data_IF_173528401349
#
_entry.id   IF_173528401349
#
_cell.length_a   1.000
_cell.length_b   1.000
_cell.length_c   1.000
_cell.angle_alpha   90.00
_cell.angle_beta   90.00
_cell.angle_gamma   90.00
#
_symmetry.space_group_name_H-M   'P 1'
#
loop_
_entity.id
_entity.type
_entity.pdbx_description
1 polymer ?
#
# COMPACT_ATOMS: atom_id res chain seq x y z
N UNK A 1 -16.31 62.94 0.50
CA UNK A 1 -15.51 61.31 -0.18
C UNK A 1 -15.44 60.48 1.25
N UNK A 2 -15.37 59.29 1.14
CA UNK A 2 -15.13 58.51 2.23
C UNK A 2 -13.78 58.15 1.94
N UNK A 3 -12.92 58.43 2.68
CA UNK A 3 -10.95 58.11 2.63
C UNK A 3 -11.22 56.39 3.40
N UNK A 4 -11.44 55.49 2.20
CA UNK A 4 -11.24 54.44 2.54
C UNK A 4 -9.73 54.27 3.10
N UNK A 5 -9.63 53.62 3.91
CA UNK A 5 -7.75 53.48 4.51
C UNK A 5 -7.82 52.42 3.99
N UNK A 6 -6.58 52.31 2.88
CA UNK A 6 -5.98 51.32 1.76
C UNK A 6 -5.74 49.86 3.08
N UNK A 7 -6.67 48.73 3.40
CA UNK A 7 -6.70 48.20 4.10
C UNK A 7 -4.94 47.07 3.63
N UNK A 8 -4.09 46.72 4.57
CA UNK A 8 -3.06 46.08 4.95
C UNK A 8 -3.24 44.68 4.29
N UNK A 9 -2.60 43.86 3.26
CA UNK A 9 -2.72 43.01 3.01
C UNK A 9 -2.58 41.83 3.97
N UNK A 10 -3.22 40.71 4.50
CA UNK A 10 -3.36 39.90 5.16
C UNK A 10 -2.35 39.53 5.72
N UNK A 11 -1.09 38.85 4.99
CA UNK A 11 0.18 38.52 5.09
C UNK A 11 0.75 39.72 5.36
N UNK A 12 0.55 41.10 5.33
CA UNK A 12 1.59 41.84 6.26
C UNK A 12 1.24 41.91 7.92
N UNK A 13 -0.06 41.86 8.08
CA UNK A 13 -0.58 41.60 9.42
C UNK A 13 -0.15 40.09 10.28
N UNK A 14 -0.27 38.95 9.70
CA UNK A 14 0.15 38.06 9.97
C UNK A 14 1.73 37.21 9.87
N UNK A 15 2.69 38.05 9.34
CA UNK A 15 3.75 37.54 9.21
C UNK A 15 4.59 36.93 10.15
N UNK A 16 4.00 37.06 11.28
CA UNK A 16 4.97 36.97 12.84
C UNK A 16 3.73 35.88 13.26
N UNK A 17 3.04 35.14 12.91
CA UNK A 17 2.06 34.14 13.05
C UNK A 17 2.80 32.47 13.03
N UNK A 18 3.65 31.79 13.84
CA UNK A 18 4.84 31.05 13.35
C UNK A 18 3.71 29.67 13.43
N UNK A 19 2.25 29.65 13.37
CA UNK A 19 1.42 28.35 13.78
C UNK A 19 0.30 28.78 12.81
N UNK A 20 0.08 29.16 11.35
CA UNK A 20 -0.62 29.42 10.49
C UNK A 20 -0.85 27.86 10.17
N UNK A 21 -2.80 27.07 10.26
CA UNK A 21 -3.25 26.40 9.88
C UNK A 21 -2.79 25.90 8.29
N UNK A 22 -2.08 27.34 7.56
CA UNK A 22 -1.28 27.61 6.00
C UNK A 22 -0.54 26.78 6.18
N UNK A 23 -0.24 25.11 5.81
CA UNK A 23 1.33 24.97 5.56
C UNK A 23 2.41 24.83 4.83
N UNK A 24 2.39 26.24 5.16
CA UNK A 24 3.79 27.23 4.18
C UNK A 24 5.46 26.91 4.82
N UNK A 25 5.35 26.57 6.22
CA UNK A 25 6.32 26.77 6.64
C UNK A 25 7.31 25.06 7.06
N UNK A 26 6.44 24.35 6.31
CA UNK A 26 6.58 22.72 6.07
C UNK A 26 8.13 22.83 5.26
N UNK A 27 8.96 21.41 6.10
CA UNK A 27 9.74 20.91 5.38
C UNK A 27 9.71 20.60 3.66
N UNK A 28 10.66 20.94 2.84
CA UNK A 28 10.52 20.45 1.46
C UNK A 28 10.80 19.18 1.28
N UNK A 29 10.27 18.67 0.15
CA UNK A 29 11.06 17.11 -0.72
C UNK A 29 11.91 16.98 -0.78
N UNK A 30 13.22 18.67 -0.55
CA UNK A 30 14.90 18.25 -0.56
C UNK A 30 15.18 17.52 0.63
N UNK A 31 14.40 17.74 1.54
CA UNK A 31 14.52 17.09 2.88
C UNK A 31 14.28 15.74 3.68
N UNK A 32 13.28 14.93 2.98
CA UNK A 32 12.66 13.73 2.66
C UNK A 32 13.70 13.01 1.50
N UNK A 33 14.79 13.73 0.75
CA UNK A 33 15.54 13.62 -0.49
C UNK A 33 16.67 12.88 0.36
N UNK A 34 17.40 13.74 1.12
CA UNK A 34 18.42 13.66 2.13
C UNK A 34 17.63 12.53 3.05
N UNK A 35 16.97 12.26 3.90
CA UNK A 35 16.34 11.00 4.62
C UNK A 35 16.69 9.95 4.06
N UNK A 36 15.95 9.72 3.05
CA UNK A 36 16.39 8.49 1.79
C UNK A 36 17.78 8.23 1.74
N UNK A 37 18.56 9.12 1.41
CA UNK A 37 20.09 8.59 1.04
C UNK A 37 20.65 8.63 2.58
N UNK A 38 20.47 8.74 3.63
CA UNK A 38 21.42 8.29 5.00
C UNK A 38 20.69 6.97 5.15
N UNK A 39 19.48 6.76 5.26
CA UNK A 39 18.92 5.47 5.40
C UNK A 39 19.60 4.45 4.26
N UNK A 40 19.07 4.46 3.09
CA UNK A 40 19.32 3.92 1.84
C UNK A 40 20.59 3.89 1.68
N UNK A 41 21.50 5.00 1.30
CA UNK A 41 22.79 5.49 0.49
C UNK A 41 22.58 6.15 -0.93
N UNK A 42 21.14 5.95 -1.21
CA UNK A 42 20.56 6.26 -2.69
C UNK A 42 19.39 6.41 -2.00
N UNK A 43 18.87 7.90 -3.43
CA UNK A 43 17.49 8.16 -3.57
C UNK A 43 16.31 7.44 -3.98
N UNK A 44 16.10 6.36 -3.20
CA UNK A 44 15.14 5.05 -3.65
C UNK A 44 13.43 5.57 -4.37
N UNK A 45 12.85 6.83 -3.54
CA UNK A 45 11.89 7.30 -4.51
C UNK A 45 12.16 8.66 -5.08
N UNK A 46 11.53 9.10 -5.81
CA UNK A 46 11.67 10.52 -6.48
C UNK A 46 10.76 11.32 -5.72
N UNK A 47 9.53 10.90 -5.16
CA UNK A 47 8.71 12.23 -4.81
C UNK A 47 8.50 11.61 -3.20
N UNK A 48 9.35 11.38 -2.34
CA UNK A 48 8.83 10.53 -0.54
C UNK A 48 8.24 12.14 0.01
N UNK A 49 7.11 11.72 0.72
CA UNK A 49 7.26 12.65 1.56
C UNK A 49 7.75 13.35 2.97
N UNK A 50 8.03 14.54 3.55
CA UNK A 50 8.83 14.44 4.30
C UNK A 50 8.33 14.29 5.49
N UNK A 51 8.87 13.36 6.74
CA UNK A 51 8.23 13.34 7.87
C UNK A 51 7.53 14.43 8.53
N UNK A 52 8.24 16.03 8.54
CA UNK A 52 7.65 16.92 9.42
C UNK A 52 6.06 17.46 8.62
N UNK A 53 5.89 17.28 7.30
CA UNK A 53 4.19 17.23 7.15
C UNK A 53 3.50 16.16 7.88
N UNK A 54 3.81 14.32 8.15
CA UNK A 54 3.12 13.50 8.50
C UNK A 54 3.17 13.91 9.57
N UNK A 55 3.93 14.26 10.20
CA UNK A 55 3.78 14.68 12.02
C UNK A 55 3.11 15.94 12.29
N UNK A 56 2.92 16.42 11.59
CA UNK A 56 1.83 17.77 11.52
C UNK A 56 0.37 17.09 11.67
N UNK A 57 0.64 16.48 10.59
CA UNK A 57 -0.92 15.39 10.46
C UNK A 57 -1.48 14.76 11.40
N UNK A 58 -0.37 13.57 11.96
CA UNK A 58 -0.73 13.27 13.49
C UNK A 58 -0.76 13.92 14.80
N UNK A 59 -0.21 14.43 14.30
CA UNK A 59 -0.12 15.42 15.14
C UNK A 59 -2.05 16.42 15.64
N UNK A 60 -2.63 17.04 14.71
CA UNK A 60 -3.85 17.12 14.61
C UNK A 60 -4.78 16.58 14.47
N UNK A 61 -4.50 14.85 14.33
CA UNK A 61 -5.81 14.15 14.26
C UNK A 61 -5.70 12.96 14.92
N UNK A 62 -4.79 12.82 16.26
CA UNK A 62 -4.86 11.94 17.17
C UNK A 62 -3.94 12.13 18.02
N UNK A 63 -4.49 11.26 19.18
CA UNK A 63 -3.71 11.55 20.14
C UNK A 63 -2.31 9.88 20.09
N UNK A 64 -1.74 9.90 21.36
CA UNK A 64 -0.70 8.60 21.73
C UNK A 64 -1.75 7.33 21.73
N UNK A 65 -0.88 6.32 21.47
CA UNK A 65 -1.78 4.91 20.78
C UNK A 65 -3.14 5.07 20.38
N UNK A 66 -3.32 5.84 19.68
CA UNK A 66 -4.55 5.92 18.39
C UNK A 66 -3.82 5.30 17.07
N UNK A 67 -4.54 4.93 16.23
CA UNK A 67 -4.32 3.82 15.05
C UNK A 67 -4.06 4.66 13.94
N UNK A 68 -2.84 4.48 13.09
CA UNK A 68 -3.30 5.55 11.67
C UNK A 68 -3.27 4.90 10.88
N UNK A 69 -4.09 4.75 9.65
CA UNK A 69 -4.22 3.98 8.77
C UNK A 69 -3.45 4.50 7.82
N UNK A 70 -2.83 3.90 6.47
CA UNK A 70 -2.37 4.68 5.55
C UNK A 70 -2.25 3.20 4.49
N UNK A 71 -2.96 3.46 3.57
CA UNK A 71 -3.40 2.38 2.32
C UNK A 71 -2.17 2.33 0.86
N UNK A 72 -1.61 3.69 1.05
CA UNK A 72 -0.86 3.60 0.36
C UNK A 72 0.48 4.08 0.77
N UNK A 73 1.10 3.35 1.31
CA UNK A 73 2.09 3.61 2.24
C UNK A 73 3.43 4.23 1.78
N UNK A 74 3.93 3.70 0.73
CA UNK A 74 4.88 4.10 -0.07
C UNK A 74 6.06 3.36 0.27
N UNK A 75 7.63 4.43 0.39
CA UNK A 75 8.41 4.27 1.48
C UNK A 75 8.31 4.21 2.31
N UNK A 76 6.87 4.41 3.35
CA UNK A 76 6.43 4.28 5.08
C UNK A 76 6.52 5.42 5.53
N UNK A 77 6.40 6.41 5.09
CA UNK A 77 6.65 7.36 5.59
C UNK A 77 5.83 7.61 6.70
N UNK A 78 4.64 7.40 6.85
CA UNK A 78 3.57 7.55 7.88
C UNK A 78 3.78 6.64 8.80
N UNK A 79 4.30 5.75 8.18
CA UNK A 79 4.51 4.27 9.64
C UNK A 79 5.54 4.85 10.82
N UNK A 80 6.59 5.37 9.80
CA UNK A 80 7.90 5.52 10.64
C UNK A 80 7.52 7.17 11.66
N UNK A 81 6.49 7.80 11.23
CA UNK A 81 6.39 8.96 11.76
C UNK A 81 5.45 8.53 12.89
N UNK A 82 4.29 7.79 12.65
CA UNK A 82 3.62 7.32 13.70
C UNK A 82 4.29 6.71 14.92
N UNK A 83 5.33 5.40 14.22
CA UNK A 83 6.29 4.87 15.82
C UNK A 83 6.97 5.69 16.37
N UNK A 84 7.28 7.02 16.02
CA UNK A 84 8.65 7.89 16.26
C UNK A 84 7.33 8.58 17.47
N UNK A 85 5.85 8.72 17.30
CA UNK A 85 5.40 9.78 17.47
C UNK A 85 4.25 8.70 19.31
N UNK A 86 4.73 7.29 18.82
CA UNK A 86 3.91 6.88 20.36
C UNK A 86 2.65 6.36 19.77
N UNK A 87 1.90 6.21 18.13
CA UNK A 87 1.00 5.83 17.48
C UNK A 87 1.03 4.07 17.07
N UNK A 88 -0.09 3.67 16.97
CA UNK A 88 -0.41 2.54 16.17
C UNK A 88 -0.15 2.52 14.84
N UNK A 89 0.01 1.59 14.19
CA UNK A 89 -0.64 2.07 12.48
C UNK A 89 -1.01 0.85 11.95
N UNK A 90 -1.55 0.61 10.81
CA UNK A 90 -1.95 -0.16 9.66
C UNK A 90 -1.50 0.36 8.30
N UNK A 91 -0.70 -0.60 7.71
CA UNK A 91 0.10 -0.02 6.60
C UNK A 91 -0.64 -0.80 5.30
N UNK A 92 -0.47 -0.77 4.47
CA UNK A 92 -0.90 -1.38 3.11
C UNK A 92 0.04 -0.91 2.14
N UNK A 93 0.95 -2.03 1.29
CA UNK A 93 1.60 -1.43 -0.10
C UNK A 93 1.19 -2.51 -0.73
N UNK A 94 0.69 -2.03 -2.17
CA UNK A 94 0.82 -3.31 -3.57
C UNK A 94 2.10 -3.48 -4.29
N UNK A 95 3.01 -2.86 -4.06
CA UNK A 95 4.13 -2.40 -5.24
C UNK A 95 5.13 -3.83 -4.36
N UNK A 96 6.05 -3.71 -5.47
CA UNK A 96 7.35 -5.33 -4.73
C UNK A 96 8.51 -4.49 -4.14
N UNK A 97 8.66 -3.49 -4.33
CA UNK A 97 9.75 -2.38 -3.22
C UNK A 97 9.22 -2.70 -1.47
N UNK A 98 8.32 -3.31 -1.29
CA UNK A 98 8.11 -3.29 0.35
C UNK A 98 9.25 -3.93 1.02
N UNK A 99 9.91 -4.84 0.47
CA UNK A 99 10.61 -5.71 0.75
C UNK A 99 12.41 -4.81 0.94
N UNK A 100 12.21 -4.11 -0.53
CA UNK A 100 13.84 -3.65 -0.51
C UNK A 100 13.91 -2.20 0.61
N UNK A 101 12.85 -1.72 0.60
CA UNK A 101 12.54 -0.08 1.27
C UNK A 101 12.05 -0.43 2.02
N UNK A 102 10.10 -0.07 2.41
CA UNK A 102 9.62 0.34 3.44
C UNK A 102 9.72 -1.19 4.51
N UNK A 103 9.92 -2.19 4.43
CA UNK A 103 10.19 -2.98 5.53
C UNK A 103 11.81 -2.59 6.40
N UNK A 104 12.69 -2.80 5.37
CA UNK A 104 14.01 -1.76 5.81
C UNK A 104 13.99 -0.48 6.28
N UNK A 105 13.10 -0.32 5.96
CA UNK A 105 13.03 1.73 6.42
C UNK A 105 12.36 1.52 7.85
N UNK A 106 11.45 0.84 8.41
CA UNK A 106 10.53 0.44 9.39
C UNK A 106 11.59 -0.70 11.02
N UNK A 107 12.50 -0.95 10.19
CA UNK A 107 13.34 -1.61 10.84
C UNK A 107 14.38 -1.12 11.37
N UNK A 108 15.09 -0.02 10.48
CA UNK A 108 15.87 1.11 10.62
C UNK A 108 15.38 2.19 12.05
N UNK A 109 13.66 2.72 11.75
CA UNK A 109 13.05 2.87 12.67
C UNK A 109 13.22 2.78 13.88
N UNK A 110 12.64 1.47 13.77
CA UNK A 110 12.82 0.42 15.24
C UNK A 110 14.29 0.24 15.79
N UNK A 111 15.20 0.47 14.90
CA UNK A 111 16.64 0.53 15.25
C UNK A 111 16.72 1.46 16.59
N UNK A 112 16.42 3.08 15.99
CA UNK A 112 16.72 3.91 16.63
C UNK A 112 17.52 4.72 15.38
N UNK A 113 17.26 4.84 14.39
CA UNK A 113 17.68 5.89 13.12
C UNK A 113 17.34 7.58 13.79
N UNK A 114 18.12 8.01 13.11
CA UNK A 114 18.09 9.98 13.56
C UNK A 114 17.80 10.77 12.68
N UNK A 115 16.62 10.30 11.14
CA UNK A 115 16.90 10.77 9.93
C UNK A 115 15.65 11.52 10.62
N UNK A 116 14.53 12.32 9.79
CA UNK A 116 13.43 13.20 10.19
C UNK A 116 13.22 13.82 11.54
N UNK A 117 11.87 13.60 11.71
CA UNK A 117 11.32 13.76 13.19
C UNK A 117 12.39 13.18 14.48
N UNK A 118 13.09 12.12 14.44
CA UNK A 118 13.76 11.49 15.49
C UNK A 118 14.40 12.53 16.78
N UNK A 119 15.65 13.33 15.64
CA UNK A 119 15.80 14.32 17.04
C UNK A 119 14.63 15.26 17.74
N UNK A 120 13.50 15.76 17.23
CA UNK A 120 12.35 16.37 17.64
C UNK A 120 12.02 15.96 18.82
N UNK A 121 11.36 14.50 18.55
CA UNK A 121 10.86 13.64 19.38
C UNK A 121 12.09 13.33 20.57
N UNK A 122 12.83 13.36 20.46
CA UNK A 122 13.83 12.11 21.00
C UNK A 122 13.77 11.05 21.11
N UNK A 123 13.55 10.13 19.28
CA UNK A 123 13.32 8.57 19.04
C UNK A 123 14.65 8.26 19.69
N UNK A 124 14.57 7.10 20.31
CA UNK A 124 15.14 6.66 20.72
C UNK A 124 15.42 4.22 20.13
N UNK A 125 14.73 4.62 19.09
CA UNK A 125 14.30 3.36 18.57
C UNK A 125 13.14 2.43 19.89
N UNK A 126 12.99 0.95 19.39
CA UNK A 126 11.74 0.23 20.12
C UNK A 126 11.09 0.45 19.10
N UNK A 127 9.66 -0.17 19.55
CA UNK A 127 8.14 -0.19 18.90
C UNK A 127 8.34 -2.00 17.89
N UNK A 128 7.67 -2.31 17.43
CA UNK A 128 7.44 -3.91 16.61
C UNK A 128 6.20 -3.07 15.79
N UNK A 129 6.38 -4.51 14.66
CA UNK A 129 5.67 -4.18 13.44
C UNK A 129 5.04 -6.08 12.88
N UNK A 130 3.89 -6.19 12.93
CA UNK A 130 3.74 -7.32 12.09
C UNK A 130 3.93 -7.47 10.34
N UNK A 131 4.61 -8.27 9.66
CA UNK A 131 3.98 -7.75 8.11
C UNK A 131 3.47 -9.57 8.10
N UNK A 132 2.19 -9.01 7.17
CA UNK A 132 0.77 -10.16 6.77
C UNK A 132 0.83 -10.50 4.99
N UNK A 133 0.78 -11.30 4.24
CA UNK A 133 0.52 -10.98 3.01
C UNK A 133 -0.77 -11.66 2.93
N UNK A 134 -1.72 -10.80 1.69
CA UNK A 134 -3.20 -11.51 1.55
C UNK A 134 -2.42 -13.01 0.96
N UNK A 135 -3.20 -13.53 1.47
CA UNK A 135 -3.45 -15.34 0.31
C UNK A 135 -4.16 -15.12 -1.03
N UNK A 136 -3.57 -15.49 -1.87
CA UNK A 136 -3.82 -15.44 -3.28
C UNK A 136 -4.99 -16.69 -3.23
N UNK A 137 -6.03 -16.52 -4.31
CA UNK A 137 -6.60 -17.24 -5.01
C UNK A 137 -6.48 -16.94 -6.46
N UNK A 138 -7.44 -16.33 -7.31
CA UNK A 138 -7.14 -16.12 -8.50
C UNK A 138 -6.28 -15.03 -9.03
N UNK A 139 -5.28 -14.24 -8.12
CA UNK A 139 -4.81 -13.70 -8.38
C UNK A 139 -2.86 -14.66 -8.61
N UNK A 140 -2.95 -16.19 -8.24
CA UNK A 140 -1.86 -17.01 -8.55
C UNK A 140 -2.33 -17.00 -10.42
N UNK A 141 -3.47 -17.47 -11.07
CA UNK A 141 -3.91 -17.19 -12.26
C UNK A 141 -3.75 -15.90 -12.95
N UNK A 142 -3.38 -14.28 -12.52
CA UNK A 142 -2.68 -13.38 -12.98
C UNK A 142 -1.55 -13.15 -13.05
N UNK A 143 -0.66 -14.00 -11.91
CA UNK A 143 0.54 -13.78 -12.06
C UNK A 143 0.96 -14.93 -13.11
N UNK A 144 0.46 -16.37 -13.75
CA UNK A 144 0.92 -17.28 -14.26
C UNK A 144 0.44 -16.07 -15.78
N UNK A 145 -0.70 -16.32 -16.00
CA UNK A 145 -0.90 -15.02 -17.04
C UNK A 145 -0.32 -14.05 -17.65
N UNK A 146 0.82 -13.08 -16.86
CA UNK A 146 1.28 -12.26 -16.71
C UNK A 146 2.69 -13.01 -17.58
N UNK A 147 2.80 -13.95 -16.88
CA UNK A 147 4.44 -14.55 -16.97
C UNK A 147 4.39 -15.48 -18.46
N UNK A 148 3.36 -16.25 -18.79
CA UNK A 148 3.14 -16.84 -19.96
C UNK A 148 3.54 -16.19 -21.03
N UNK A 149 4.94 -16.75 -21.74
CA UNK A 149 5.50 -16.54 -23.05
C UNK A 149 4.52 -17.29 -24.43
N UNK A 150 4.34 -18.47 -24.09
CA UNK A 150 2.91 -19.18 -25.28
C UNK A 150 1.92 -19.16 -25.22
N UNK A 151 1.27 -19.86 -26.33
CA UNK A 151 -0.86 -20.29 -26.03
C UNK A 151 -0.65 -21.30 -25.78
N UNK A 152 -0.19 -22.38 -25.51
CA UNK A 152 -0.37 -23.53 -24.68
C UNK A 152 -0.24 -23.33 -23.47
N UNK A 153 0.70 -22.93 -22.78
CA UNK A 153 0.44 -22.33 -21.27
C UNK A 153 -0.59 -21.38 -20.87
N UNK A 154 -1.30 -20.50 -21.96
CA UNK A 154 -2.66 -20.20 -21.88
C UNK A 154 -3.97 -20.76 -21.55
N UNK A 155 -3.65 -21.46 -22.90
CA UNK A 155 -4.99 -22.72 -23.29
C UNK A 155 -5.02 -23.72 -21.55
N UNK A 156 -3.86 -24.29 -21.22
CA UNK A 156 -4.11 -24.72 -19.90
C UNK A 156 -4.37 -24.19 -18.67
N UNK A 157 -3.63 -22.60 -18.48
CA UNK A 157 -4.57 -22.20 -17.32
C UNK A 157 -5.93 -21.54 -17.46
N UNK A 158 -6.65 -20.98 -18.57
CA UNK A 158 -7.65 -21.31 -19.23
C UNK A 158 -8.83 -22.53 -18.48
N UNK A 159 -8.06 -23.87 -18.92
CA UNK A 159 -8.91 -24.92 -18.50
C UNK A 159 -8.79 -24.69 -17.08
N UNK A 160 -8.05 -25.10 -16.60
CA UNK A 160 -7.53 -24.80 -14.91
C UNK A 160 -8.82 -23.65 -13.96
N UNK A 161 -8.55 -22.18 -14.75
CA UNK A 161 -9.92 -21.61 -14.35
C UNK A 161 -11.34 -22.15 -14.60
N UNK A 162 -11.40 -22.58 -15.74
CA UNK A 162 -12.76 -23.14 -15.67
C UNK A 162 -13.42 -23.94 -15.00
N UNK A 163 -12.12 -24.75 -14.41
CA UNK A 163 -12.21 -25.76 -13.80
C UNK A 163 -12.93 -25.32 -11.88
N UNK A 164 -11.96 -24.56 -11.80
CA UNK A 164 -12.59 -24.17 -10.35
C UNK A 164 -14.02 -22.98 -9.98
N UNK A 165 -14.58 -22.50 -11.31
CA UNK A 165 -15.98 -21.88 -11.12
C UNK A 165 -15.72 -20.59 -10.43
N UNK A 166 -14.41 -19.85 -10.64
CA UNK A 166 -14.42 -18.62 -10.07
C UNK A 166 -14.65 -17.44 -11.17
N UNK A 167 -15.18 -17.45 -12.19
CA UNK A 167 -15.31 -17.06 -13.51
C UNK A 167 -16.58 -15.75 -13.12
N UNK A 168 -15.95 -14.63 -13.37
CA UNK A 168 -16.76 -13.23 -13.39
C UNK A 168 -18.00 -13.75 -13.85
N UNK A 169 -19.21 -13.56 -13.16
CA UNK A 169 -20.69 -13.48 -13.35
C UNK A 169 -21.20 -12.81 -14.32
N UNK A 170 -19.92 -11.92 -14.49
CA UNK A 170 -20.26 -10.55 -15.80
C UNK A 170 -20.12 -10.58 -17.09
N UNK A 171 -19.03 -12.60 -17.58
CA UNK A 171 -18.96 -12.93 -18.86
C UNK A 171 -19.48 -14.27 -18.44
N UNK A 172 -20.49 -14.84 -19.14
CA UNK A 172 -20.98 -15.97 -19.82
C UNK A 172 -19.68 -16.60 -20.34
N UNK A 173 -19.29 -18.19 -19.87
CA UNK A 173 -18.01 -18.59 -20.41
C UNK A 173 -18.50 -19.22 -21.47
N UNK A 174 -19.91 -19.12 -22.23
CA UNK A 174 -20.29 -20.08 -23.58
C UNK A 174 -19.87 -18.71 -24.47
N UNK A 175 -19.95 -17.92 -24.14
CA UNK A 175 -19.82 -16.14 -25.30
C UNK A 175 -18.04 -16.28 -25.16
N UNK A 176 -17.47 -16.88 -24.43
CA UNK A 176 -16.09 -16.84 -24.27
C UNK A 176 -15.29 -18.46 -24.60
N UNK A 177 -15.49 -19.17 -25.64
CA UNK A 177 -15.07 -20.49 -26.00
C UNK A 177 -13.83 -20.03 -26.56
N UNK A 178 -13.08 -20.07 -25.70
CA UNK A 178 -10.92 -20.28 -25.89
C UNK A 178 -11.11 -21.41 -27.26
N UNK A 179 -11.58 -22.10 -27.43
CA UNK A 179 -11.63 -23.43 -28.30
C UNK A 179 -11.53 -23.00 -29.65
N UNK A 180 -12.55 -21.64 -29.57
CA UNK A 180 -12.99 -20.78 -31.23
C UNK A 180 -11.89 -20.27 -31.78
N UNK A 181 -11.76 -20.53 -33.50
CA UNK A 181 -10.74 -20.10 -34.19
C UNK A 181 -10.32 -18.57 -33.75
N UNK A 182 -11.54 -17.82 -33.34
CA UNK A 182 -11.36 -16.21 -33.55
C UNK A 182 -10.77 -15.62 -31.84
N UNK A 183 -10.35 -16.87 -30.94
CA UNK A 183 -9.69 -16.26 -29.78
C UNK A 183 -8.20 -16.99 -29.87
N UNK A 184 -8.04 -18.02 -31.00
CA UNK A 184 -6.71 -17.76 -31.37
C UNK A 184 -5.75 -17.21 -32.53
N UNK A 185 -6.88 -16.41 -33.24
CA UNK A 185 -6.58 -15.35 -33.90
C UNK A 185 -5.83 -14.11 -33.43
N UNK A 186 -6.39 -13.86 -32.01
CA UNK A 186 -5.58 -12.50 -31.07
C UNK A 186 -4.19 -13.24 -30.71
N UNK A 187 -4.07 -11.63 -30.97
CA UNK A 187 -2.33 -11.56 -30.29
C UNK A 187 -2.61 -12.13 -29.15
N UNK A 188 -0.50 -12.55 -28.22
CA UNK A 188 -1.05 -12.86 -26.97
C UNK A 188 -1.45 -12.21 -25.81
N UNK A 189 -0.88 -10.78 -26.42
CA UNK A 189 -1.05 -9.77 -25.74
C UNK A 189 -2.95 -9.42 -24.77
N UNK A 190 -3.57 -9.68 -26.28
CA UNK A 190 -4.69 -9.76 -26.18
C UNK A 190 -5.15 -11.11 -25.55
N UNK A 191 -5.09 -12.07 -25.96
CA UNK A 191 -5.58 -13.49 -25.06
C UNK A 191 -5.04 -12.96 -23.87
N UNK A 192 -4.24 -12.45 -23.26
CA UNK A 192 -3.79 -12.32 -21.89
C UNK A 192 -4.64 -11.21 -21.10
N UNK A 193 -5.12 -10.27 -21.91
CA UNK A 193 -6.08 -9.60 -21.19
C UNK A 193 -7.44 -9.79 -21.35
N UNK A 194 -7.57 -10.66 -22.13
CA UNK A 194 -9.01 -11.76 -22.12
C UNK A 194 -9.00 -12.19 -20.84
N UNK A 195 -8.44 -13.19 -20.39
CA UNK A 195 -8.83 -14.09 -19.70
C UNK A 195 -8.27 -13.43 -17.97
N UNK A 196 -7.46 -12.16 -18.41
CA UNK A 196 -7.72 -11.43 -16.95
C UNK A 196 -8.65 -10.83 -16.66
N UNK A 197 -9.41 -10.73 -17.60
CA UNK A 197 -11.44 -10.19 -17.50
C UNK A 197 -11.96 -11.17 -17.51
N UNK A 198 -11.49 -12.37 -17.40
CA UNK A 198 -12.90 -13.15 -17.07
C UNK A 198 -12.28 -13.88 -15.75
N UNK A 199 -11.51 -13.32 -14.98
CA UNK A 199 -11.28 -13.64 -13.59
C UNK A 199 -12.41 -12.82 -12.61
N UNK A 200 -13.12 -12.90 -11.79
CA UNK A 200 -13.96 -12.37 -11.00
C UNK A 200 -12.66 -11.54 -9.91
N UNK A 201 -12.55 -10.19 -9.95
CA UNK A 201 -11.90 -9.53 -9.07
C UNK A 201 -11.91 -9.22 -7.77
N UNK A 202 -13.05 -9.83 -7.57
CA UNK A 202 -13.51 -9.86 -6.22
C UNK A 202 -12.95 -11.13 -4.90
N UNK A 203 -12.30 -12.12 -6.10
CA UNK A 203 -11.80 -13.18 -5.76
C UNK A 203 -10.12 -13.49 -5.99
N UNK A 204 -9.29 -12.23 -6.04
CA UNK A 204 -8.26 -12.61 -6.42
C UNK A 204 -7.65 -12.96 -5.37
N UNK A 205 -8.18 -12.75 -3.43
CA UNK A 205 -7.50 -13.40 -2.04
C UNK A 205 -8.50 -14.16 -1.93
N UNK A 206 -7.86 -14.77 -1.05
CA UNK A 206 -8.99 -15.72 0.04
C UNK A 206 -9.80 -15.00 0.64
N UNK A 207 -10.79 -15.10 0.54
CA UNK A 207 -12.29 -14.38 1.48
C UNK A 207 -12.13 -15.20 3.32
N UNK A 208 -11.90 -14.24 4.02
CA UNK A 208 -12.31 -14.55 5.27
C UNK A 208 -13.29 -15.63 5.67
N UNK A 209 -14.29 -15.65 5.03
CA UNK A 209 -15.35 -16.78 5.13
C UNK A 209 -14.72 -18.23 4.58
N UNK A 210 -14.12 -18.08 3.67
CA UNK A 210 -13.83 -19.32 3.00
C UNK A 210 -12.53 -19.57 3.81
N UNK A 211 -12.21 -18.92 4.43
CA UNK A 211 -10.50 -19.20 5.41
C UNK A 211 -10.23 -21.19 5.62
N UNK A 212 -11.50 -21.58 5.90
CA UNK A 212 -11.63 -22.81 6.79
C UNK A 212 -11.74 -23.96 5.49
N UNK A 213 -12.05 -23.71 3.92
CA UNK A 213 -12.18 -24.18 2.70
C UNK A 213 -10.29 -24.99 2.85
N UNK A 214 -10.76 -26.23 2.50
CA UNK A 214 -9.21 -27.27 2.36
C UNK A 214 -8.83 -26.47 0.36
N UNK A 215 -9.63 -26.39 -0.05
CA UNK A 215 -9.40 -26.01 -1.20
C UNK A 215 -7.98 -24.76 -1.44
N UNK A 216 -8.20 -23.79 -0.34
CA UNK A 216 -7.23 -22.69 -0.37
C UNK A 216 -5.89 -23.42 0.31
N UNK A 217 -6.06 -24.59 1.20
CA UNK A 217 -4.63 -25.03 2.08
C UNK A 217 -3.92 -24.23 2.89
N UNK A 218 -4.64 -23.17 3.30
CA UNK A 218 -4.10 -22.07 4.33
C UNK A 218 -3.69 -23.01 5.33
N UNK A 219 -2.50 -22.80 6.07
CA UNK A 219 -1.99 -22.91 7.14
C UNK A 219 -3.18 -23.17 8.77
N UNK A 220 -2.99 -23.85 9.75
CA UNK A 220 -3.33 -23.69 10.75
C UNK A 220 -2.55 -22.20 11.94
N UNK A 221 -1.86 -22.45 11.87
CA UNK A 221 -0.93 -20.97 11.91
C UNK A 221 -1.53 -19.76 11.43
N UNK A 222 -1.54 -19.64 10.32
CA UNK A 222 -2.47 -18.56 9.34
C UNK A 222 -4.07 -17.79 9.90
N UNK A 223 -4.41 -18.91 9.52
CA UNK A 223 -5.77 -19.34 10.61
C UNK A 223 -6.11 -18.45 11.71
N UNK A 224 -4.86 -19.00 12.59
CA UNK A 224 -5.21 -19.05 13.86
C UNK A 224 -5.17 -17.30 14.21
N UNK A 225 -3.96 -16.63 13.40
CA UNK A 225 -3.47 -15.56 13.33
C UNK A 225 -4.71 -14.73 12.72
N UNK A 226 -5.55 -15.12 11.90
CA UNK A 226 -6.23 -13.95 11.00
C UNK A 226 -7.20 -14.23 12.39
N UNK A 227 -8.07 -15.08 12.69
CA UNK A 227 -8.99 -15.06 13.76
C UNK A 227 -8.55 -14.21 15.00
N UNK A 228 -7.60 -13.93 15.14
CA UNK A 228 -6.63 -13.65 16.68
C UNK A 228 -6.90 -12.07 16.11
N UNK A 229 -7.01 -11.28 14.87
CA UNK A 229 -6.80 -10.26 14.54
C UNK A 229 -8.35 -9.78 14.57
N UNK A 230 -9.22 -10.67 14.51
CA UNK A 230 -10.52 -10.13 14.12
C UNK A 230 -11.23 -10.44 15.80
N UNK A 231 -10.59 -11.10 16.26
CA UNK A 231 -10.83 -10.51 17.98
C UNK A 231 -11.79 -12.22 18.02
N UNK A 232 -11.87 -13.36 17.39
CA UNK A 232 -12.40 -14.82 17.68
C UNK A 232 -11.03 -15.18 18.37
N UNK A 233 -11.40 -15.70 20.01
CA UNK A 233 -10.87 -16.13 20.56
C UNK A 233 -11.31 -17.34 21.36
#
# INVERSE_FOLDING_TARGET
>A
MKNAGKGKASSTIWHNIKQSIIWQELDTNTNATKDQVELFGEGVFTNPKPEDLIKRAIELSTDENDIVLDFFMGSATTQAVAMKMGRRFIGLEQMDYIHSVSIPRLQKVIDGEQTGISSDVNWQGGSSFVYCELAKSNQTFVDEITVATDIATLEDIYKRMLATGFISSKVNPKDIDASTSEFAELSLENQKHLLMELLDKNLLYVNYCDIDDEEFNISDDDKAFTRSFYGEV
#
